data_IF_288647145826
#
_entry.id   IF_288647145826
#
_cell.length_a   1.000
_cell.length_b   1.000
_cell.length_c   1.000
_cell.angle_alpha   90.00
_cell.angle_beta   90.00
_cell.angle_gamma   90.00
#
_symmetry.space_group_name_H-M   'P 1'
#
loop_
_entity.id
_entity.type
_entity.pdbx_description
1 polymer ?
#
# COMPACT_ATOMS: atom_id res chain seq x y z
N UNK A 1 -17.56 32.93 -11.25
CA UNK A 1 -17.98 31.44 -10.56
C UNK A 1 -17.05 30.82 -9.49
N UNK A 2 -17.07 30.87 -8.19
CA UNK A 2 -16.30 30.83 -7.39
C UNK A 2 -15.76 29.53 -7.91
N UNK A 3 -14.14 29.05 -7.85
CA UNK A 3 -13.42 28.01 -8.31
C UNK A 3 -13.92 27.14 -6.56
N UNK A 4 -14.28 25.69 -7.40
CA UNK A 4 -14.75 24.54 -6.27
C UNK A 4 -12.96 24.71 -5.58
N UNK A 5 -12.69 24.44 -4.31
CA UNK A 5 -11.56 24.63 -3.35
C UNK A 5 -11.22 23.12 -4.20
N UNK A 6 -9.85 23.12 -4.87
CA UNK A 6 -9.45 21.98 -5.53
C UNK A 6 -8.27 21.58 -4.43
N UNK A 7 -7.86 20.95 -4.17
CA UNK A 7 -6.88 19.34 -3.21
C UNK A 7 -5.50 20.27 -3.68
N UNK A 8 -4.50 20.91 -2.69
CA UNK A 8 -3.19 21.30 -3.49
C UNK A 8 -2.31 20.19 -4.34
N UNK A 9 -1.46 21.09 -5.64
CA UNK A 9 -0.91 20.22 -6.10
C UNK A 9 -0.10 19.36 -5.29
N UNK A 10 0.35 18.20 -5.55
CA UNK A 10 1.36 17.11 -4.49
C UNK A 10 2.50 17.72 -5.19
N UNK A 11 3.99 17.68 -4.61
CA UNK A 11 5.24 17.48 -4.78
C UNK A 11 5.59 16.19 -4.59
N UNK A 12 5.35 14.95 -5.36
CA UNK A 12 5.44 13.66 -5.25
C UNK A 12 7.02 13.67 -5.29
N UNK A 13 7.96 14.25 -5.74
CA UNK A 13 9.10 13.98 -5.25
C UNK A 13 9.80 14.20 -4.38
N UNK A 14 9.05 15.21 -3.88
CA UNK A 14 9.30 15.65 -2.35
C UNK A 14 8.75 14.92 -1.59
N UNK A 15 7.61 14.61 -1.53
CA UNK A 15 7.23 13.47 -0.68
C UNK A 15 7.76 12.16 -0.77
N UNK A 16 8.12 11.84 -1.60
CA UNK A 16 8.98 10.43 -1.58
C UNK A 16 10.41 10.85 -0.92
N UNK A 17 10.82 11.64 -1.49
CA UNK A 17 12.33 12.16 -0.93
C UNK A 17 12.71 11.99 0.57
N UNK A 18 11.56 12.47 0.79
CA UNK A 18 11.23 13.03 2.58
C UNK A 18 10.85 11.38 3.77
N UNK A 19 10.40 10.34 2.59
CA UNK A 19 10.33 9.12 3.22
C UNK A 19 11.53 8.19 3.82
N UNK A 20 11.49 7.03 4.10
CA UNK A 20 12.10 6.20 5.32
C UNK A 20 12.21 4.70 4.40
N UNK A 21 13.47 4.29 3.45
CA UNK A 21 13.28 2.63 3.30
C UNK A 21 12.86 1.95 4.46
N UNK A 22 12.39 0.54 3.97
CA UNK A 22 11.96 -0.13 4.84
C UNK A 22 12.59 -0.45 6.07
N UNK A 23 14.07 -0.68 6.16
CA UNK A 23 14.68 -0.80 7.38
C UNK A 23 14.98 0.26 8.48
N UNK A 24 15.11 1.67 7.72
CA UNK A 24 14.75 2.62 8.55
C UNK A 24 13.23 3.01 8.68
N UNK A 25 12.30 2.68 8.43
CA UNK A 25 11.18 2.44 8.49
C UNK A 25 10.58 1.78 10.00
N UNK A 26 11.10 0.19 10.08
CA UNK A 26 11.09 -0.69 11.05
C UNK A 26 11.93 0.02 11.67
N UNK A 27 13.04 0.30 11.74
CA UNK A 27 14.02 1.08 13.02
C UNK A 27 13.07 1.89 13.93
N UNK A 28 12.59 2.45 13.29
CA UNK A 28 11.63 3.52 13.98
C UNK A 28 10.15 3.44 14.30
N UNK A 29 9.96 2.04 14.23
CA UNK A 29 8.45 1.30 14.73
C UNK A 29 8.55 1.61 16.70
N UNK A 30 7.52 2.31 16.51
CA UNK A 30 7.42 2.19 18.14
C UNK A 30 6.32 1.42 19.01
N UNK A 31 5.94 0.21 18.12
CA UNK A 31 5.04 -0.75 18.68
C UNK A 31 6.00 -1.97 17.74
N UNK A 32 6.72 -2.50 19.77
CA UNK A 32 8.00 -3.68 19.32
C UNK A 32 7.05 -4.75 18.46
N UNK A 33 5.96 -5.22 19.51
CA UNK A 33 5.14 -6.66 19.07
C UNK A 33 4.83 -6.48 17.66
N UNK A 34 4.66 -5.48 17.34
CA UNK A 34 4.32 -5.21 15.87
C UNK A 34 5.06 -5.15 14.58
N UNK A 35 6.14 -4.86 15.17
CA UNK A 35 7.41 -4.32 14.31
C UNK A 35 8.10 -6.19 14.27
N UNK A 36 7.84 -6.95 15.53
CA UNK A 36 8.58 -7.87 15.40
C UNK A 36 7.33 -9.30 14.42
N UNK A 37 5.92 -8.71 14.41
CA UNK A 37 5.08 -9.48 13.52
C UNK A 37 5.05 -9.11 12.07
N UNK A 38 5.74 -7.35 11.59
CA UNK A 38 6.00 -7.04 10.71
C UNK A 38 7.18 -8.01 9.87
N UNK A 39 8.21 -8.39 10.48
CA UNK A 39 9.52 -9.03 10.42
C UNK A 39 9.00 -10.22 10.15
N UNK A 40 8.52 -11.30 10.71
CA UNK A 40 8.17 -12.51 10.88
C UNK A 40 7.26 -12.64 9.43
N UNK A 41 6.59 -11.90 9.22
CA UNK A 41 5.36 -11.66 8.36
C UNK A 41 6.00 -11.81 6.57
N UNK A 42 7.16 -10.64 6.70
CA UNK A 42 8.15 -9.88 5.66
C UNK A 42 8.90 -11.67 4.90
N UNK A 43 9.34 -11.95 6.54
CA UNK A 43 10.70 -13.29 6.03
C UNK A 43 9.56 -14.45 5.37
N UNK A 44 8.35 -14.94 6.29
CA UNK A 44 7.39 -15.82 5.62
C UNK A 44 6.86 -15.98 4.32
N UNK A 45 7.58 -14.63 3.63
CA UNK A 45 6.08 -14.34 2.25
C UNK A 45 7.05 -14.92 1.36
N UNK A 46 6.92 -15.25 0.24
CA UNK A 46 7.85 -16.07 -1.20
C UNK A 46 6.64 -15.25 -2.37
N UNK A 47 6.97 -14.77 -3.39
CA UNK A 47 6.32 -14.39 -4.24
C UNK A 47 6.64 -15.66 -5.36
N UNK A 48 5.18 -15.78 -6.78
CA UNK A 48 5.36 -16.61 -7.13
C UNK A 48 6.57 -16.17 -8.35
N UNK A 49 6.94 -17.13 -8.81
CA UNK A 49 8.52 -17.27 -10.06
C UNK A 49 7.39 -16.32 -10.98
N UNK A 50 6.62 -16.25 -11.89
CA UNK A 50 6.61 -15.41 -12.75
C UNK A 50 6.02 -14.18 -12.19
N UNK A 51 5.85 -13.78 -11.02
CA UNK A 51 5.31 -12.60 -10.37
C UNK A 51 6.57 -11.77 -10.22
N UNK A 52 8.15 -12.75 -9.54
CA UNK A 52 9.40 -12.32 -9.36
C UNK A 52 10.22 -11.41 -10.46
N UNK A 53 9.64 -12.78 -11.42
CA UNK A 53 10.26 -12.83 -13.08
C UNK A 53 9.55 -11.02 -13.91
N UNK A 54 8.55 -10.98 -13.60
CA UNK A 54 7.84 -10.23 -14.31
C UNK A 54 8.96 -9.02 -13.67
N UNK A 55 8.72 -8.64 -12.48
CA UNK A 55 9.27 -7.58 -11.27
C UNK A 55 10.55 -7.24 -11.38
N UNK A 56 11.55 -8.11 -11.64
CA UNK A 56 12.85 -8.12 -12.26
C UNK A 56 13.00 -7.37 -13.13
N UNK A 57 11.90 -7.34 -14.21
CA UNK A 57 12.06 -7.40 -16.23
C UNK A 57 11.25 -5.89 -16.16
N UNK A 58 10.85 -5.06 -15.02
CA UNK A 58 10.40 -3.78 -15.24
C UNK A 58 11.30 -2.94 -16.22
N UNK A 59 11.14 -2.04 -17.72
CA UNK A 59 11.40 -1.42 -17.93
C UNK A 59 11.49 -0.27 -17.87
N UNK A 60 11.32 0.28 -16.86
CA UNK A 60 11.80 1.89 -16.07
C UNK A 60 11.49 2.06 -14.10
N UNK A 61 11.89 2.91 -13.77
CA UNK A 61 11.37 2.79 -12.52
C UNK A 61 10.14 3.18 -11.86
N UNK A 62 9.54 2.56 -10.95
CA UNK A 62 8.13 2.75 -10.50
C UNK A 62 8.51 3.71 -8.79
N UNK A 63 7.86 4.54 -8.37
CA UNK A 63 8.00 5.10 -7.66
C UNK A 63 6.85 4.42 -6.35
N UNK A 64 6.89 4.19 -5.37
CA UNK A 64 5.65 4.32 -4.58
C UNK A 64 6.41 5.04 -2.84
N UNK A 65 5.00 5.72 -3.07
CA UNK A 65 4.87 6.26 -1.23
C UNK A 65 3.99 5.14 -0.66
N UNK A 66 4.42 4.50 0.91
CA UNK A 66 4.27 4.19 1.67
C UNK A 66 3.38 4.47 2.94
N UNK A 67 2.19 5.56 2.88
CA UNK A 67 1.06 5.90 4.39
C UNK A 67 1.23 4.77 4.87
N UNK A 68 1.95 4.29 6.09
CA UNK A 68 2.37 3.23 6.91
C UNK A 68 2.50 3.67 8.04
N UNK A 69 1.73 2.98 9.30
CA UNK A 69 1.91 3.32 10.79
C UNK A 69 1.99 1.77 11.53
N UNK A 70 3.20 1.03 11.95
CA UNK A 70 3.66 0.57 12.54
C UNK A 70 2.68 -0.57 13.69
N UNK A 71 2.11 0.49 14.17
CA UNK A 71 0.45 -0.12 15.06
C UNK A 71 -0.53 -0.88 14.30
N UNK A 72 -0.99 -0.39 13.13
CA UNK A 72 -1.91 -0.88 12.56
C UNK A 72 -1.45 -1.84 11.80
N UNK A 73 -2.87 -3.26 12.55
CA UNK A 73 -3.11 -4.42 12.17
C UNK A 73 -2.87 -4.85 10.63
N UNK A 74 -3.51 -4.11 9.66
CA UNK A 74 -3.24 -4.25 7.96
C UNK A 74 -2.21 -3.39 7.52
N UNK A 75 -1.43 -2.46 7.99
CA UNK A 75 -0.06 -2.56 7.92
C UNK A 75 1.07 -3.45 8.38
N UNK A 76 0.72 -3.81 9.03
CA UNK A 76 1.84 -5.38 9.48
C UNK A 76 1.22 -6.23 8.84
N UNK A 77 0.02 -6.34 8.03
CA UNK A 77 -0.31 -7.55 6.96
C UNK A 77 0.47 -7.67 5.65
N UNK A 78 0.30 -5.93 4.93
CA UNK A 78 0.00 -5.77 3.91
C UNK A 78 1.73 -5.11 3.19
N UNK A 79 2.57 -4.05 4.24
CA UNK A 79 3.42 -3.87 3.88
C UNK A 79 4.58 -4.29 3.70
N UNK A 80 4.32 -5.73 4.38
CA UNK A 80 5.77 -7.03 3.80
C UNK A 80 5.32 -7.37 2.67
N UNK A 81 4.20 -7.33 2.18
CA UNK A 81 4.26 -7.68 0.95
C UNK A 81 4.66 -6.74 -0.16
N UNK A 82 4.47 -5.16 -0.27
CA UNK A 82 4.93 -4.49 -0.87
C UNK A 82 6.40 -4.69 -1.03
N UNK A 83 6.83 -4.34 0.12
CA UNK A 83 8.11 -4.55 0.59
C UNK A 83 9.43 -5.52 -0.08
N UNK A 84 8.57 -6.75 0.01
CA UNK A 84 9.05 -8.15 -0.99
C UNK A 84 8.98 -7.75 -2.48
N UNK A 85 7.98 -7.17 -2.48
CA UNK A 85 7.49 -7.55 -4.46
C UNK A 85 8.87 -5.88 -4.55
N UNK A 86 9.06 -5.34 -3.87
CA UNK A 86 10.51 -4.40 -4.32
C UNK A 86 12.02 -4.98 -3.98
N UNK A 87 11.87 -5.75 -3.24
CA UNK A 87 13.42 -6.92 -3.03
C UNK A 87 13.47 -7.31 -4.39
N UNK A 88 12.03 -8.02 -4.85
CA UNK A 88 12.28 -8.61 -6.22
C UNK A 88 12.88 -7.65 -7.89
N UNK A 89 12.41 -6.22 -7.34
CA UNK A 89 12.22 -4.94 -8.53
C UNK A 89 13.26 -4.43 -8.65
N UNK A 90 14.42 -3.99 -8.87
CA UNK A 90 15.51 -3.40 -9.18
C UNK A 90 15.07 -1.83 -9.14
N UNK A 91 14.11 -1.80 -10.28
CA UNK A 91 13.42 -0.63 -10.45
C UNK A 91 12.08 -0.14 -9.66
N UNK A 92 11.45 -0.95 -8.19
CA UNK A 92 10.26 -0.65 -8.02
C UNK A 92 10.94 -0.40 -6.41
N UNK A 93 11.16 1.30 -6.16
CA UNK A 93 11.51 1.84 -5.32
C UNK A 93 10.27 2.55 -4.32
N UNK A 94 10.48 2.02 -2.88
CA UNK A 94 9.68 2.10 -1.87
C UNK A 94 10.32 3.14 -0.74
N UNK A 95 9.44 4.01 -0.68
CA UNK A 95 9.40 4.83 0.76
C UNK A 95 8.32 5.17 1.35
N UNK A 96 8.46 5.04 3.09
CA UNK A 96 7.27 5.01 3.92
C UNK A 96 7.51 6.62 4.78
N UNK A 97 6.08 6.68 4.69
CA UNK A 97 5.66 7.77 5.93
C UNK A 97 4.62 8.16 6.59
N UNK A 98 4.99 8.66 7.90
CA UNK A 98 3.65 8.79 8.84
C UNK A 98 2.65 9.57 7.87
N UNK A 99 1.48 9.19 8.12
CA UNK A 99 0.38 10.07 7.91
C UNK A 99 0.00 11.63 8.25
N UNK A 100 1.12 12.06 9.48
CA UNK A 100 1.68 13.43 9.98
C UNK A 100 2.49 13.91 9.24
N UNK A 101 3.38 13.09 8.42
CA UNK A 101 4.58 14.11 7.95
C UNK A 101 3.68 14.93 6.81
N UNK A 102 2.68 14.30 6.10
CA UNK A 102 2.21 14.99 4.67
C UNK A 102 0.68 14.99 4.88
N UNK A 103 0.38 16.21 5.83
CA UNK A 103 -1.41 15.35 6.05
C UNK A 103 -2.47 15.99 4.81
N UNK A 104 -1.32 16.45 3.72
CA UNK A 104 -2.63 17.38 2.37
C UNK A 104 -2.07 16.23 1.54
N UNK A 105 -1.24 15.19 1.66
CA UNK A 105 -1.24 14.00 0.85
C UNK A 105 -1.91 12.96 1.84
N UNK A 106 -2.31 12.72 3.08
CA UNK A 106 -2.85 11.75 3.97
C UNK A 106 -5.01 11.99 3.48
N UNK A 107 -4.93 13.16 3.59
CA UNK A 107 -6.39 13.61 3.57
C UNK A 107 -6.84 13.55 1.44
N UNK A 108 -6.26 13.42 0.73
CA UNK A 108 -6.81 13.14 -0.52
C UNK A 108 -7.05 11.40 -0.82
N UNK A 109 -6.39 10.61 0.20
CA UNK A 109 -6.26 8.55 -0.07
C UNK A 109 -7.25 8.46 1.39
N UNK A 110 -8.17 9.45 1.83
CA UNK A 110 -9.47 8.93 2.88
C UNK A 110 -9.90 7.40 2.32
N UNK A 111 -10.55 6.88 2.85
CA UNK A 111 -11.13 5.65 2.77
C UNK A 111 -12.89 5.62 2.51
N UNK A 112 -13.61 6.36 2.01
CA UNK A 112 -14.93 6.65 2.32
C UNK A 112 -15.19 7.48 3.56
N UNK A 113 -14.03 8.91 3.58
CA UNK A 113 -13.68 9.77 4.56
C UNK A 113 -12.96 9.27 5.95
N UNK A 114 -12.94 7.79 6.19
CA UNK A 114 -11.89 7.38 7.32
C UNK A 114 -10.30 7.53 6.90
N UNK A 115 -9.67 7.51 7.98
CA UNK A 115 -8.42 7.88 7.80
C UNK A 115 -7.84 5.93 7.90
N UNK A 116 -8.19 5.22 7.20
CA UNK A 116 -7.57 3.53 6.84
C UNK A 116 -6.04 3.86 6.55
N UNK A 117 -5.35 3.04 6.95
CA UNK A 117 -3.95 3.06 6.04
C UNK A 117 -3.33 1.43 6.09
N UNK A 118 -3.14 0.78 5.30
CA UNK A 118 -1.70 1.21 4.67
C UNK A 118 -2.66 2.56 3.57
N UNK A 119 -1.87 3.39 2.70
CA UNK A 119 -1.80 3.64 1.68
C UNK A 119 -0.70 3.89 1.28
N UNK A 120 -0.66 2.83 -0.54
CA UNK A 120 0.30 2.63 -1.41
C UNK A 120 -0.03 3.46 -2.55
N UNK A 121 0.83 4.94 -2.84
CA UNK A 121 0.49 5.57 -3.92
C UNK A 121 1.60 5.42 -4.97
N UNK A 122 1.13 4.76 -6.32
CA UNK A 122 2.19 4.63 -7.42
C UNK A 122 2.21 5.32 -8.43
N UNK A 123 3.54 5.73 -8.60
CA UNK A 123 4.02 6.48 -9.37
C UNK A 123 5.20 6.41 -10.48
N UNK A 124 4.89 6.95 -11.74
CA UNK A 124 5.46 6.63 -12.65
C UNK A 124 7.19 6.94 -12.49
N UNK A 125 8.10 6.99 -13.42
CA UNK A 125 9.78 7.46 -13.33
C UNK A 125 9.44 8.80 -12.99
N UNK A 126 8.63 9.56 -13.66
CA UNK A 126 8.54 11.51 -13.54
C UNK A 126 7.52 11.50 -12.45
N UNK A 127 7.62 10.48 -11.47
CA UNK A 127 6.65 11.11 -9.73
C UNK A 127 5.12 12.06 -10.59
N UNK A 128 4.68 11.42 -11.48
CA UNK A 128 3.22 11.12 -11.79
C UNK A 128 2.53 9.97 -11.06
N UNK A 129 1.11 10.57 -10.47
CA UNK A 129 0.51 9.51 -9.59
C UNK A 129 -0.42 8.56 -10.88
N UNK A 130 -0.37 7.77 -10.77
CA UNK A 130 -0.76 6.80 -11.58
C UNK A 130 -2.00 5.70 -10.59
N UNK A 131 -1.85 5.68 -9.43
CA UNK A 131 -3.09 4.70 -8.97
C UNK A 131 -2.73 4.87 -7.37
N UNK A 132 -3.53 4.09 -6.69
CA UNK A 132 -3.12 4.08 -4.80
C UNK A 132 -4.12 2.71 -4.67
N UNK A 133 -3.68 2.34 -3.83
CA UNK A 133 -3.82 1.09 -3.41
C UNK A 133 -4.00 1.10 -1.58
N UNK A 134 -5.51 0.34 -1.01
CA UNK A 134 -5.20 0.24 0.23
C UNK A 134 -6.61 0.97 0.77
N UNK A 135 -7.14 0.54 2.13
CA UNK A 135 -5.97 -0.22 3.60
C UNK A 135 -5.70 -1.92 3.11
N UNK A 136 -6.88 -2.25 2.68
CA UNK A 136 -6.93 -3.78 1.83
C UNK A 136 -7.23 -3.73 0.94
N UNK A 137 -7.61 -5.44 0.67
CA UNK A 137 -7.80 -5.69 -0.93
C UNK A 137 -9.41 -5.10 -1.22
N UNK A 138 -9.52 -4.99 -2.73
CA UNK A 138 -10.80 -4.16 -2.86
C UNK A 138 -11.82 -5.55 -2.50
N UNK A 139 -11.47 -6.76 -2.23
CA UNK A 139 -12.80 -7.61 -1.92
C UNK A 139 -13.20 -7.82 -0.10
N UNK A 140 -11.61 -7.14 0.19
CA UNK A 140 -11.85 -7.23 1.99
C UNK A 140 -13.07 -5.61 1.98
N UNK A 141 -12.28 -4.65 1.31
CA UNK A 141 -13.38 -3.30 1.39
C UNK A 141 -14.90 -3.26 1.28
N UNK A 142 -14.89 -3.73 0.27
CA UNK A 142 -16.20 -4.55 -0.12
C UNK A 142 -17.26 -4.91 1.23
N UNK A 143 -16.56 -5.96 1.44
CA UNK A 143 -17.06 -6.78 2.43
C UNK A 143 -17.44 -5.75 3.45
N UNK A 144 -16.58 -4.97 4.09
CA UNK A 144 -16.77 -3.63 5.17
C UNK A 144 -17.71 -2.72 4.69
N UNK A 145 -17.72 -2.66 3.53
CA UNK A 145 -18.82 -1.06 2.71
C UNK A 145 -20.11 -1.34 3.32
N UNK A 146 -20.33 -3.16 3.13
CA UNK A 146 -21.67 -3.94 3.09
C UNK A 146 -22.00 -4.27 4.39
N UNK A 147 -20.91 -4.47 5.08
CA UNK A 147 -21.28 -4.68 6.95
C UNK A 147 -21.76 -2.81 7.26
N UNK A 148 -21.13 -2.26 6.83
CA UNK A 148 -21.52 -0.57 7.51
C UNK A 148 -22.87 -0.46 6.78
N UNK A 149 -22.99 -0.62 5.53
CA UNK A 149 -24.61 -0.59 5.15
C UNK A 149 -25.74 -1.33 5.86
N UNK A 150 -25.17 -2.20 6.31
CA UNK A 150 -26.42 -3.61 6.73
C UNK A 150 -26.13 -3.26 8.30
N UNK A 151 -25.51 -2.48 9.00
CA UNK A 151 -25.22 -2.42 10.45
C UNK A 151 -24.61 -3.38 11.15
N UNK A 152 -23.85 -4.35 10.25
CA UNK A 152 -23.36 -5.52 11.01
C UNK A 152 -21.83 -5.74 10.37
N UNK A 153 -21.13 -4.47 11.05
CA UNK A 153 -19.37 -4.62 11.16
C UNK A 153 -18.85 -5.96 11.18
N UNK A 154 -19.34 -6.45 12.51
CA UNK A 154 -18.58 -7.58 12.74
C UNK A 154 -18.82 -9.01 12.38
N UNK A 155 -19.81 -8.84 11.63
CA UNK A 155 -20.14 -10.09 10.79
C UNK A 155 -19.25 -10.00 9.39
N UNK A 156 -18.57 -8.62 8.86
CA UNK A 156 -17.85 -8.38 7.60
C UNK A 156 -16.56 -8.78 8.25
N UNK A 157 -16.28 -8.05 9.38
CA UNK A 157 -14.85 -8.48 9.67
C UNK A 157 -14.20 -9.93 9.75
N UNK A 158 -15.45 -10.78 10.29
CA UNK A 158 -15.11 -12.77 10.52
C UNK A 158 -15.03 -12.75 8.86
N UNK A 159 -15.59 -12.48 7.94
CA UNK A 159 -15.33 -12.86 6.55
C UNK A 159 -13.98 -12.24 5.85
N UNK A 160 -13.85 -11.39 6.32
CA UNK A 160 -12.74 -10.76 5.91
C UNK A 160 -11.11 -11.13 6.84
N UNK A 161 -11.60 -11.44 7.50
CA UNK A 161 -10.76 -12.33 8.34
C UNK A 161 -10.65 -13.69 7.76
N UNK A 162 -12.01 -14.83 7.69
CA UNK A 162 -11.82 -15.92 6.57
C UNK A 162 -11.09 -15.94 5.21
N UNK A 163 -11.35 -14.72 4.78
CA UNK A 163 -10.62 -14.88 3.35
C UNK A 163 -8.96 -14.43 3.82
N UNK A 164 -8.60 -13.98 4.43
CA UNK A 164 -7.14 -13.74 5.21
C UNK A 164 -6.51 -15.11 5.35
N UNK A 165 -7.38 -15.67 5.76
CA UNK A 165 -7.07 -16.94 5.98
C UNK A 165 -7.00 -18.78 4.78
N UNK A 166 -7.75 -18.66 4.13
CA UNK A 166 -8.02 -18.75 2.32
C UNK A 166 -6.77 -18.03 1.51
N UNK A 167 -6.50 -16.67 1.65
CA UNK A 167 -5.17 -16.37 1.35
C UNK A 167 -3.90 -16.19 1.43
N UNK A 168 -3.19 -17.54 1.96
CA UNK A 168 -2.17 -17.65 2.57
C UNK A 168 -1.11 -16.98 1.78
N UNK A 169 -1.15 -17.32 0.83
CA UNK A 169 0.23 -16.38 0.10
C UNK A 169 0.08 -15.01 -0.67
N UNK A 170 -0.99 -14.08 -0.18
CA UNK A 170 -1.62 -13.22 -0.14
C UNK A 170 -1.75 -13.06 -1.86
N UNK A 171 -2.14 -14.35 -2.24
CA UNK A 171 -2.03 -13.85 -3.75
C UNK A 171 -3.61 -12.66 -4.43
N UNK A 172 -3.73 -12.13 -3.73
CA UNK A 172 -4.94 -11.13 -4.04
C UNK A 172 -4.55 -9.69 -3.83
N UNK A 173 -3.76 -9.68 -2.45
CA UNK A 173 -2.74 -8.34 -2.40
C UNK A 173 -1.39 -8.13 -3.54
N UNK A 174 -0.71 -8.87 -3.93
CA UNK A 174 -0.14 -9.33 -5.04
C UNK A 174 -0.12 -8.98 -6.11
N UNK A 175 -1.53 -9.84 -6.34
CA UNK A 175 -2.56 -9.42 -7.91
C UNK A 175 -3.00 -7.73 -8.51
N UNK A 176 -3.23 -7.22 -7.17
CA UNK A 176 -3.98 -5.75 -7.06
C UNK A 176 -2.73 -4.79 -7.41
N UNK A 177 -1.51 -4.96 -6.21
CA UNK A 177 -0.31 -4.16 -6.43
C UNK A 177 0.66 -4.57 -7.78
N UNK A 178 0.64 -5.70 -7.99
CA UNK A 178 1.03 -6.00 -9.95
C UNK A 178 0.77 -5.20 -10.56
N UNK A 179 -0.90 -5.26 -10.95
CA UNK A 179 -2.08 -4.05 -11.21
C UNK A 179 -0.97 -2.66 -11.82
N UNK A 180 -1.31 -2.18 -10.66
CA UNK A 180 -0.75 -0.79 -10.15
C UNK A 180 0.91 -0.43 -10.56
N UNK A 181 1.54 -1.51 -10.37
CA UNK A 181 2.96 -1.88 -11.19
C UNK A 181 3.00 -1.29 -12.46
N UNK A 182 2.05 -2.34 -13.30
CA UNK A 182 1.82 -2.50 -14.52
C UNK A 182 1.33 -1.51 -15.30
N UNK A 183 0.46 -0.28 -14.60
CA UNK A 183 -0.13 0.61 -14.77
C UNK A 183 1.01 1.85 -15.09
N UNK A 184 1.70 1.51 -14.04
CA UNK A 184 2.85 3.15 -13.55
C UNK A 184 4.45 2.67 -14.92
N UNK A 185 4.47 1.70 -15.21
CA UNK A 185 5.43 0.96 -16.50
C UNK A 185 4.86 1.17 -17.89
N UNK A 186 3.42 1.40 -18.05
CA UNK A 186 2.75 1.08 -18.81
C UNK A 186 3.29 2.59 -20.18
N UNK A 187 4.04 2.61 -21.73
CA UNK A 187 4.14 3.49 -22.75
C UNK A 187 3.20 3.73 -23.54
N UNK A 188 1.90 3.02 -23.19
CA UNK A 188 1.00 2.91 -24.17
C UNK A 188 -0.58 3.17 -22.81
N UNK A 189 -1.19 3.78 -23.59
CA UNK A 189 -2.83 3.67 -23.15
C UNK A 189 -3.50 2.37 -23.33
#
# INVERSE_FOLDING_TARGET
MPRPATLPVIDWKAVFDSGLDYTAWLAAAEAAEQRDKLVAQHQALSLEPAVAGYLAALPRPVHVVAIAEDWCGDVVRHAPVLQRMAEAAPLLKVRYISREQHPQVFLRFLTNGGEAIPKFIFLSDKFVECGSWGPMPEGCRELIARGKACGDVAAARKKVSARYEQDTMRREVVAELLKLVDIAVSREP
#
